data_IF_639132660434
#
_entry.id   IF_639132660434
#
_cell.length_a   1.000
_cell.length_b   1.000
_cell.length_c   1.000
_cell.angle_alpha   90.00
_cell.angle_beta   90.00
_cell.angle_gamma   90.00
#
_symmetry.space_group_name_H-M   'P 1'
#
loop_
_entity.id
_entity.type
_entity.pdbx_description
1 polymer ?
#
# COMPACT_ATOMS: atom_id res chain seq x y z
N UNK A 1 -20.17 -13.49 -3.22
CA UNK A 1 -19.55 -12.34 -2.47
C UNK A 1 -18.96 -11.47 -3.07
N UNK A 2 -19.06 -10.19 -3.58
CA UNK A 2 -18.96 -9.05 -4.77
C UNK A 2 -17.90 -8.91 -4.36
N UNK A 3 -17.05 -8.90 -5.27
CA UNK A 3 -15.53 -8.44 -5.56
C UNK A 3 -14.90 -7.43 -6.72
N UNK A 4 -13.99 -6.69 -6.43
CA UNK A 4 -13.29 -5.97 -7.23
C UNK A 4 -11.77 -6.36 -8.13
N UNK A 5 -11.79 -5.74 -8.84
CA UNK A 5 -10.05 -5.98 -9.69
C UNK A 5 -9.72 -4.65 -10.30
N UNK A 6 -8.82 -4.38 -10.27
CA UNK A 6 -7.83 -2.86 -10.54
C UNK A 6 -7.03 -3.56 -11.39
N UNK A 7 -7.11 -2.52 -12.42
CA UNK A 7 -6.56 -2.86 -13.40
C UNK A 7 -5.12 -1.71 -13.55
N UNK A 8 -4.18 -1.93 -13.14
CA UNK A 8 -2.91 -1.03 -12.79
C UNK A 8 -2.32 -0.87 -14.08
N UNK A 9 -1.84 0.33 -14.13
CA UNK A 9 -1.26 0.86 -15.55
C UNK A 9 -0.41 1.86 -15.08
N UNK A 10 1.21 1.70 -15.26
CA UNK A 10 2.49 2.86 -14.50
C UNK A 10 2.21 3.90 -16.39
N UNK A 11 2.48 5.14 -15.77
CA UNK A 11 3.13 5.90 -16.92
C UNK A 11 3.93 6.28 -16.66
N UNK A 12 5.18 5.87 -17.50
CA UNK A 12 6.98 6.34 -17.43
C UNK A 12 7.24 7.51 -17.70
N UNK A 13 7.75 8.12 -16.83
CA UNK A 13 8.50 9.31 -17.25
C UNK A 13 9.98 9.04 -17.48
N UNK A 14 10.76 10.42 -17.43
CA UNK A 14 12.46 10.70 -17.22
C UNK A 14 13.32 10.26 -16.38
N UNK A 15 12.55 10.07 -15.15
CA UNK A 15 13.12 9.33 -13.46
C UNK A 15 12.85 7.58 -14.26
N UNK A 16 13.99 7.51 -13.26
CA UNK A 16 13.93 5.76 -12.89
C UNK A 16 12.49 4.96 -12.23
N UNK A 17 12.29 4.04 -12.66
CA UNK A 17 11.35 3.41 -11.93
C UNK A 17 11.76 2.40 -10.77
N UNK A 18 13.17 2.69 -10.30
CA UNK A 18 13.49 2.35 -8.71
C UNK A 18 13.63 3.90 -7.83
N UNK A 19 13.35 4.99 -8.64
CA UNK A 19 12.97 6.11 -8.12
C UNK A 19 11.59 6.21 -7.30
N UNK A 20 10.97 5.81 -7.95
CA UNK A 20 9.50 5.35 -7.53
C UNK A 20 8.95 4.05 -6.91
N UNK A 21 9.83 3.01 -6.65
CA UNK A 21 9.59 2.09 -6.23
C UNK A 21 8.70 2.20 -5.12
N UNK A 22 9.00 2.84 -3.99
CA UNK A 22 8.85 2.72 -2.69
C UNK A 22 6.93 3.73 -2.78
N UNK A 23 6.62 4.61 -3.77
CA UNK A 23 5.82 5.01 -4.23
C UNK A 23 4.43 4.09 -4.75
N UNK A 24 5.22 3.35 -5.50
CA UNK A 24 4.51 2.72 -6.64
C UNK A 24 3.95 1.49 -5.43
N UNK A 25 5.03 1.03 -4.68
CA UNK A 25 4.54 -0.11 -3.84
C UNK A 25 3.14 0.38 -2.60
N UNK A 26 3.54 1.56 -2.02
CA UNK A 26 2.51 2.26 -1.30
C UNK A 26 1.06 2.26 -1.77
N UNK A 27 0.73 2.42 -3.56
CA UNK A 27 -0.39 2.74 -3.83
C UNK A 27 -0.82 1.12 -4.42
N UNK A 28 0.05 -0.07 -4.45
CA UNK A 28 -0.58 -1.66 -4.82
C UNK A 28 -0.74 -1.96 -2.89
N UNK A 29 0.07 -1.43 -2.21
CA UNK A 29 -0.52 -1.91 -0.67
C UNK A 29 -1.75 -1.12 -0.47
N UNK A 30 -2.49 0.18 -0.95
CA UNK A 30 -3.55 0.81 -0.52
C UNK A 30 -4.39 -0.30 -1.41
N UNK A 31 -4.29 -0.40 -2.80
CA UNK A 31 -5.50 -0.93 -3.58
C UNK A 31 -5.37 -2.50 -2.88
N UNK A 32 -4.30 -3.25 -2.94
CA UNK A 32 -4.91 -4.44 -1.90
C UNK A 32 -5.68 -4.62 -0.58
N UNK A 33 -5.20 -3.34 0.39
CA UNK A 33 -6.39 -3.50 1.53
C UNK A 33 -7.96 -2.67 0.74
N UNK A 34 -7.82 -1.78 -0.21
CA UNK A 34 -9.37 -1.74 -0.61
C UNK A 34 -10.20 -2.87 -1.16
N UNK A 35 -8.90 -3.62 -2.17
CA UNK A 35 -9.50 -5.41 -2.66
C UNK A 35 -10.08 -6.10 -1.60
N UNK A 36 -9.10 -6.48 -0.45
CA UNK A 36 -10.13 -6.97 0.52
C UNK A 36 -11.14 -6.58 1.50
N UNK A 37 -11.36 -5.08 1.56
CA UNK A 37 -12.25 -4.64 2.38
C UNK A 37 -13.24 -4.12 1.71
N UNK A 38 -13.59 -4.79 0.47
CA UNK A 38 -14.52 -4.16 -0.57
C UNK A 38 -15.31 -4.67 -0.46
N UNK A 39 -15.66 -6.25 -0.47
CA UNK A 39 -17.06 -6.81 -0.28
C UNK A 39 -18.20 -6.09 1.26
N UNK A 40 -16.80 -5.59 2.39
CA UNK A 40 -17.50 -4.43 3.53
C UNK A 40 -18.02 -3.61 2.97
N UNK A 41 -17.42 -2.97 2.33
CA UNK A 41 -17.58 -1.46 1.69
C UNK A 41 -18.75 -1.22 1.27
N UNK A 42 -18.84 -2.12 0.22
CA UNK A 42 -20.30 -2.43 -0.74
C UNK A 42 -21.46 -3.03 0.16
N UNK A 43 -21.29 -3.53 1.56
CA UNK A 43 -22.32 -4.59 2.55
C UNK A 43 -24.12 -3.90 2.11
N UNK A 44 -24.00 -2.47 1.84
CA UNK A 44 -25.27 -1.69 2.07
C UNK A 44 -26.19 -1.78 0.72
N UNK A 45 -25.72 -2.07 -0.17
CA UNK A 45 -25.96 -2.24 -1.79
C UNK A 45 -27.04 -2.89 -1.74
N UNK A 46 -27.97 -2.28 -2.33
CA UNK A 46 -29.51 -3.48 -2.31
C UNK A 46 -29.15 -4.62 -3.41
N UNK A 47 -28.82 -4.27 -4.35
CA UNK A 47 -27.98 -5.25 -6.16
C UNK A 47 -27.29 -5.18 -6.01
N UNK A 48 -26.23 -5.97 -5.26
CA UNK A 48 -24.85 -6.43 -5.63
C UNK A 48 -24.66 -6.65 -7.11
N UNK A 49 -23.48 -6.06 -7.94
CA UNK A 49 -22.77 -7.22 -8.55
C UNK A 49 -21.76 -8.16 -8.47
N UNK A 50 -21.80 -9.71 -9.03
CA UNK A 50 -20.83 -10.24 -8.41
C UNK A 50 -19.27 -9.67 -8.55
N UNK A 51 -19.32 -8.82 -9.97
CA UNK A 51 -17.79 -7.98 -10.29
C UNK A 51 -17.85 -6.44 -10.80
N UNK A 52 -16.61 -6.02 -10.05
CA UNK A 52 -16.75 -4.64 -10.39
C UNK A 52 -15.36 -4.51 -10.79
N UNK A 53 -14.85 -3.33 -11.72
CA UNK A 53 -13.68 -3.19 -11.89
C UNK A 53 -13.20 -1.37 -12.02
N UNK A 54 -12.32 -1.07 -12.12
CA UNK A 54 -11.90 0.45 -12.44
C UNK A 54 -10.07 0.18 -12.46
N UNK A 55 -9.74 1.22 -13.31
CA UNK A 55 -8.98 1.09 -14.13
C UNK A 55 -7.83 2.30 -13.21
N UNK A 56 -6.68 1.92 -12.97
CA UNK A 56 -5.86 2.46 -12.29
C UNK A 56 -4.50 3.16 -13.32
N UNK A 57 -4.30 4.83 -13.15
CA UNK A 57 -3.61 5.08 -13.81
C UNK A 57 -2.34 5.77 -13.17
N UNK A 58 -0.98 5.24 -13.02
CA UNK A 58 0.08 5.97 -11.96
C UNK A 58 1.02 6.65 -12.97
N UNK A 59 1.01 8.12 -12.79
CA UNK A 59 2.00 9.08 -13.90
C UNK A 59 2.86 9.50 -12.73
N UNK A 60 4.16 8.52 -12.72
CA UNK A 60 5.07 8.68 -12.38
C UNK A 60 6.07 9.99 -12.27
N UNK A 61 6.19 10.52 -13.01
CA UNK A 61 7.11 11.55 -13.12
C UNK A 61 5.83 13.21 -12.73
N UNK A 62 5.19 12.96 -12.62
CA UNK A 62 3.93 14.13 -12.49
C UNK A 62 3.83 14.31 -10.87
N UNK A 63 3.69 15.57 -10.24
CA UNK A 63 3.58 16.48 -9.02
C UNK A 63 2.13 16.36 -8.86
N UNK A 64 1.36 16.41 -10.12
CA UNK A 64 -0.26 16.51 -9.64
C UNK A 64 -0.96 16.51 -11.17
N UNK A 65 -2.37 15.97 -11.21
CA UNK A 65 -2.86 15.90 -12.24
C UNK A 65 -3.56 16.89 -12.64
N UNK A 66 -4.00 17.50 -13.57
CA UNK A 66 -4.55 18.44 -13.90
C UNK A 66 -6.10 18.34 -15.12
N UNK A 67 -7.37 18.59 -14.28
CA UNK A 67 -8.29 17.87 -14.97
C UNK A 67 -8.53 18.97 -16.31
N UNK A 68 -9.46 18.93 -17.14
CA UNK A 68 -9.79 20.12 -18.31
C UNK A 68 -10.33 20.98 -17.95
N UNK A 69 -10.76 21.12 -17.15
CA UNK A 69 -11.31 22.35 -16.50
C UNK A 69 -10.24 23.33 -15.68
N UNK A 70 -8.85 22.42 -15.59
CA UNK A 70 -8.07 23.37 -14.86
C UNK A 70 -7.92 23.19 -13.75
N UNK A 71 -8.63 22.02 -12.65
CA UNK A 71 -8.56 21.65 -11.88
C UNK A 71 -7.09 21.22 -11.59
N UNK A 72 -6.49 21.15 -10.16
CA UNK A 72 -5.41 20.58 -10.17
C UNK A 72 -5.59 19.58 -8.84
N UNK A 73 -4.84 18.02 -8.70
CA UNK A 73 -5.06 17.70 -7.46
C UNK A 73 -3.71 16.36 -7.76
N UNK A 74 -3.65 15.76 -6.68
CA UNK A 74 -2.59 14.26 -6.70
C UNK A 74 -3.10 13.07 -7.45
N UNK A 75 -4.87 13.17 -7.28
CA UNK A 75 -5.29 12.36 -8.06
C UNK A 75 -6.70 12.77 -8.57
N UNK A 76 -7.64 12.23 -9.56
CA UNK A 76 -9.07 12.45 -10.13
C UNK A 76 -9.55 11.08 -10.54
N UNK A 77 -10.85 10.56 -10.05
CA UNK A 77 -11.78 10.08 -10.79
C UNK A 77 -12.14 10.51 -11.66
N UNK A 78 -12.27 9.81 -13.20
CA UNK A 78 -13.17 9.96 -14.36
C UNK A 78 -14.09 8.94 -14.39
N UNK A 79 -15.35 9.60 -13.72
CA UNK A 79 -16.72 8.78 -13.92
C UNK A 79 -17.61 8.64 -15.29
N UNK A 80 -16.76 8.70 -16.50
CA UNK A 80 -17.23 8.78 -17.37
C UNK A 80 -16.04 7.40 -17.61
N UNK A 81 -14.81 7.01 -17.23
CA UNK A 81 -14.40 6.10 -18.25
C UNK A 81 -14.08 4.58 -16.99
N UNK A 82 -14.28 5.15 -15.76
CA UNK A 82 -13.83 4.33 -14.69
C UNK A 82 -12.66 4.07 -14.21
N UNK A 83 -11.72 5.25 -14.33
CA UNK A 83 -10.33 5.56 -14.05
C UNK A 83 -9.61 6.55 -12.77
N UNK A 84 -9.25 6.08 -12.63
CA UNK A 84 -8.46 6.89 -11.20
C UNK A 84 -7.03 6.92 -11.77
N UNK A 85 -6.73 8.45 -11.85
CA UNK A 85 -5.13 8.74 -12.15
C UNK A 85 -5.01 9.56 -10.98
N UNK A 86 -3.41 9.05 -10.95
CA UNK A 86 -2.54 9.20 -9.50
C UNK A 86 -1.27 9.73 -9.95
N UNK A 87 -0.33 11.04 -10.00
CA UNK A 87 0.48 11.59 -9.22
C UNK A 87 1.25 11.28 -8.77
N UNK A 88 2.37 10.47 -8.64
CA UNK A 88 3.41 9.40 -7.87
C UNK A 88 4.69 10.07 -7.55
N UNK A 89 5.21 11.42 -7.87
CA UNK A 89 5.92 12.55 -7.34
C UNK A 89 5.73 13.30 -6.67
N UNK A 90 5.04 12.95 -5.80
CA UNK A 90 4.17 14.15 -4.68
C UNK A 90 4.69 14.07 -3.09
N UNK A 91 4.87 15.35 -2.69
CA UNK A 91 5.38 15.33 -1.03
C UNK A 91 4.88 14.85 -0.19
N UNK A 92 5.46 14.09 0.87
CA UNK A 92 4.80 13.32 1.92
C UNK A 92 4.48 11.90 1.38
N UNK A 93 4.86 11.46 0.38
CA UNK A 93 4.38 10.18 -0.44
C UNK A 93 3.81 9.15 0.15
N UNK A 94 4.11 8.78 1.18
CA UNK A 94 3.40 7.66 1.73
C UNK A 94 2.34 7.97 2.04
N UNK A 95 1.65 9.49 2.99
CA UNK A 95 0.27 9.39 3.25
C UNK A 95 -0.44 9.67 2.26
N UNK A 96 0.20 11.17 1.53
CA UNK A 96 -0.45 11.44 0.71
C UNK A 96 -1.09 10.62 -0.78
N UNK A 97 -0.15 8.81 -1.15
CA UNK A 97 -0.38 8.14 -2.18
C UNK A 97 -1.84 7.47 -1.50
N UNK A 98 -1.43 6.99 -0.17
CA UNK A 98 -2.42 6.14 0.56
C UNK A 98 -3.90 7.08 0.31
N UNK A 99 -4.25 8.78 0.85
CA UNK A 99 -5.15 9.32 1.13
C UNK A 99 -5.52 9.46 -0.03
N UNK A 100 -4.74 9.76 -1.19
CA UNK A 100 -4.98 10.12 -2.67
C UNK A 100 -5.79 8.72 -3.20
N UNK A 101 -5.21 8.04 -3.16
CA UNK A 101 -5.91 6.73 -3.68
C UNK A 101 -7.06 6.59 -3.15
N UNK A 102 -6.99 6.34 -1.62
CA UNK A 102 -8.15 5.98 -1.05
C UNK A 102 -9.60 6.64 -1.50
N UNK A 103 -9.12 8.08 -1.38
CA UNK A 103 -10.12 9.56 -1.92
C UNK A 103 -10.92 9.04 -3.22
N UNK A 104 -10.14 8.92 -3.69
CA UNK A 104 -10.55 8.36 -5.54
C UNK A 104 -11.75 7.31 -5.60
N UNK A 105 -11.01 6.33 -4.69
CA UNK A 105 -11.77 4.96 -4.63
C UNK A 105 -13.03 5.58 -4.22
N UNK A 106 -13.20 6.01 -3.33
CA UNK A 106 -14.85 6.65 -2.41
C UNK A 106 -15.04 7.24 -3.82
N UNK A 107 -14.68 8.01 -4.57
CA UNK A 107 -16.10 8.49 -5.65
C UNK A 107 -16.54 7.34 -6.51
N UNK A 108 -15.53 6.24 -6.98
CA UNK A 108 -15.89 5.40 -7.60
C UNK A 108 -17.53 4.52 -6.76
N UNK A 109 -16.91 4.08 -5.47
CA UNK A 109 -18.14 3.98 -4.70
C UNK A 109 -19.24 4.22 -4.39
N UNK A 110 -18.86 6.06 -4.50
CA UNK A 110 -20.50 6.60 -4.20
C UNK A 110 -20.97 6.99 -5.97
N UNK A 111 -20.37 6.70 -7.06
CA UNK A 111 -20.82 6.22 -8.02
C UNK A 111 -21.48 5.24 -8.45
N UNK A 112 -21.06 3.98 -7.89
CA UNK A 112 -21.55 2.38 -8.27
C UNK A 112 -22.78 1.87 -6.81
N UNK A 113 -22.79 2.76 -6.07
CA UNK A 113 -24.07 3.38 -5.20
C UNK A 113 -24.95 4.05 -5.53
N UNK A 114 -24.98 4.77 -6.33
CA UNK A 114 -25.99 5.79 -7.04
C UNK A 114 -26.02 7.38 -5.96
N UNK A 115 -24.89 7.41 -5.21
CA UNK A 115 -24.99 8.22 -4.38
C UNK A 115 -24.47 9.74 -4.77
N UNK A 116 -25.17 11.03 -4.50
CA UNK A 116 -24.51 12.21 -4.44
C UNK A 116 -23.01 11.93 -4.63
N UNK A 117 -21.85 12.81 -5.30
CA UNK A 117 -20.76 13.25 -5.28
C UNK A 117 -20.16 13.86 -3.94
N UNK A 118 -19.28 13.43 -2.89
CA UNK A 118 -18.86 14.37 -1.86
C UNK A 118 -17.31 13.76 -1.41
N UNK A 119 -17.56 15.10 -1.31
CA UNK A 119 -15.79 15.51 -1.15
C UNK A 119 -14.93 14.72 0.25
N UNK A 120 -16.41 15.08 1.73
CA UNK A 120 -16.15 14.96 2.89
C UNK A 120 -16.08 13.63 3.50
N UNK A 121 -17.23 12.87 2.54
CA UNK A 121 -17.29 11.41 2.53
C UNK A 121 -15.95 10.64 2.14
N UNK A 122 -15.14 11.05 0.87
CA UNK A 122 -14.38 10.81 0.75
C UNK A 122 -13.13 10.86 1.72
N UNK A 123 -12.54 12.27 1.92
CA UNK A 123 -12.11 12.58 3.02
C UNK A 123 -11.68 11.67 4.14
N UNK A 124 -13.21 11.49 4.98
CA UNK A 124 -13.02 10.77 6.20
C UNK A 124 -13.11 9.48 5.39
N UNK A 125 -13.15 8.58 4.26
CA UNK A 125 -12.83 7.28 4.22
C UNK A 125 -11.25 7.66 3.93
N UNK A 126 -10.57 8.33 3.36
CA UNK A 126 -9.26 8.10 3.33
C UNK A 126 -8.66 8.16 4.20
N UNK A 127 -9.30 9.29 5.16
CA UNK A 127 -8.47 9.12 6.21
C UNK A 127 -8.63 7.41 7.33
N UNK A 128 -9.88 6.79 7.06
CA UNK A 128 -9.52 5.71 8.05
C UNK A 128 -8.89 4.93 7.42
N UNK A 129 -8.87 4.41 5.67
CA UNK A 129 -7.71 4.36 5.25
C UNK A 129 -6.44 4.02 5.64
N UNK A 130 -6.14 5.03 5.26
CA UNK A 130 -4.35 5.64 5.62
C UNK A 130 -4.09 5.18 7.00
N UNK A 131 -5.00 5.12 7.80
CA UNK A 131 -4.72 4.50 9.70
C UNK A 131 -4.24 2.92 9.48
N UNK A 132 -5.39 2.16 8.41
CA UNK A 132 -5.15 1.24 8.44
C UNK A 132 -4.02 0.43 7.64
N UNK A 133 -4.07 1.10 6.64
CA UNK A 133 -2.37 0.57 5.58
C UNK A 133 -1.35 1.05 6.33
N UNK A 134 -1.46 2.51 7.07
CA UNK A 134 0.07 2.38 7.62
C UNK A 134 0.46 1.29 8.27
N UNK A 135 -0.28 0.86 9.27
CA UNK A 135 -0.22 -0.31 10.32
C UNK A 135 -0.09 -1.31 9.97
N UNK A 136 -0.27 -1.63 9.16
CA UNK A 136 0.03 -2.99 8.02
C UNK A 136 0.93 -2.80 7.84
N UNK A 137 1.50 -1.48 6.77
CA UNK A 137 3.07 -0.98 6.33
C UNK A 137 3.85 -1.25 7.49
N UNK A 138 3.72 -0.72 8.58
CA UNK A 138 4.66 -0.64 9.83
C UNK A 138 4.98 -2.75 10.43
N UNK A 139 3.41 -3.21 9.74
CA UNK A 139 3.85 -4.60 10.69
C UNK A 139 4.10 -5.14 9.93
N UNK A 140 4.37 -5.56 8.40
CA UNK A 140 5.14 -5.87 7.65
C UNK A 140 6.83 -5.77 7.32
N UNK A 141 6.78 -4.26 7.40
CA UNK A 141 8.24 -4.06 8.05
C UNK A 141 8.90 -4.65 9.28
N UNK A 142 8.19 -4.45 10.56
CA UNK A 142 8.84 -5.03 11.53
C UNK A 142 8.70 -6.53 11.22
N UNK A 143 8.26 -7.53 10.73
CA UNK A 143 7.84 -8.81 10.27
C UNK A 143 9.31 -8.93 9.22
N UNK A 144 9.66 -8.66 8.42
CA UNK A 144 10.75 -8.56 7.80
C UNK A 144 11.91 -7.85 7.72
N UNK A 145 12.44 -7.39 8.76
CA UNK A 145 13.51 -6.75 9.72
C UNK A 145 14.10 -8.04 10.43
N UNK A 146 15.59 -8.39 10.25
CA UNK A 146 16.13 -10.06 10.50
C UNK A 146 16.04 -9.54 11.89
N UNK A 147 15.45 -10.65 12.65
CA UNK A 147 15.65 -10.29 14.24
C UNK A 147 17.05 -10.34 14.20
N UNK A 148 17.48 -9.25 15.24
CA UNK A 148 18.98 -9.27 15.83
C UNK A 148 19.10 -10.43 16.68
N UNK A 149 19.72 -11.66 16.56
CA UNK A 149 19.56 -12.68 17.06
C UNK A 149 21.05 -11.41 18.13
N UNK A 150 21.08 -11.62 19.13
CA UNK A 150 21.43 -11.76 20.44
C UNK A 150 22.59 -12.76 20.26
N UNK A 151 23.46 -12.68 19.80
CA UNK A 151 24.24 -13.77 19.58
C UNK A 151 25.11 -13.86 21.15
N UNK A 152 24.54 -14.43 22.06
CA UNK A 152 25.02 -14.43 23.30
C UNK A 152 26.61 -14.51 23.45
N UNK A 153 27.61 -13.75 24.07
CA UNK A 153 28.58 -14.43 24.10
C UNK A 153 29.52 -15.46 23.64
N UNK A 154 30.29 -15.87 22.98
CA UNK A 154 30.37 -17.27 22.88
C UNK A 154 31.67 -17.87 23.85
N UNK A 155 31.84 -16.77 24.59
CA UNK A 155 32.93 -16.91 25.74
C UNK A 155 32.27 -17.56 27.14
N UNK A 156 31.29 -18.06 27.09
CA UNK A 156 30.39 -18.72 27.93
C UNK A 156 30.75 -20.12 27.86
N UNK A 157 31.21 -20.60 26.46
CA UNK A 157 31.34 -22.18 26.52
C UNK A 157 32.65 -22.40 26.58
N UNK A 158 33.80 -21.96 26.95
CA UNK A 158 35.03 -22.05 27.45
C UNK A 158 35.43 -21.77 28.53
N UNK A 159 35.17 -22.78 29.54
CA UNK A 159 35.19 -22.83 31.01
C UNK A 159 34.78 -24.43 31.71
N UNK A 160 35.25 -25.54 30.86
CA UNK A 160 35.26 -26.74 32.12
C UNK A 160 35.63 -27.64 30.97
N UNK A 161 37.00 -27.66 30.43
CA UNK A 161 37.95 -28.65 29.97
C UNK A 161 38.76 -29.33 30.88
N UNK A 162 38.15 -30.60 31.58
CA UNK A 162 39.04 -31.34 32.68
C UNK A 162 40.15 -31.76 32.31
N UNK A 163 41.28 -31.79 32.80
CA UNK A 163 42.49 -32.50 33.12
C UNK A 163 43.06 -33.42 32.45
N UNK A 164 43.17 -33.90 30.71
CA UNK A 164 43.75 -35.57 30.66
C UNK A 164 44.73 -35.53 31.57
N UNK A 165 44.79 -36.59 32.41
CA UNK A 165 45.60 -38.31 32.89
C UNK A 165 46.33 -38.21 32.18
N UNK A 166 47.82 -37.86 32.21
CA UNK A 166 48.82 -38.52 31.63
C UNK A 166 49.33 -39.94 31.87
N UNK A 167 49.02 -40.66 30.61
CA UNK A 167 49.36 -42.55 30.95
C UNK A 167 50.93 -42.15 29.68
N UNK A 168 52.24 -42.21 30.17
CA UNK A 168 53.15 -42.83 29.99
C UNK A 168 53.71 -43.85 29.98
N UNK A 169 54.28 -45.00 28.80
CA UNK A 169 54.66 -46.25 28.51
C UNK A 169 56.16 -45.66 27.97
N UNK A 170 57.18 -46.22 28.93
CA UNK A 170 58.87 -46.72 28.36
C UNK A 170 59.34 -47.12 29.66
N UNK A 171 60.01 -48.14 29.86
CA UNK A 171 60.13 -49.67 28.75
C UNK A 171 59.42 -50.29 29.68
#
# INVERSE_FOLDING_TARGET
MARISFQVQPIPGEKKFKDFQENFETIMETLLYLQNAFPKIIEDLEDPEDRYGVDVIIAFDADHIETPDGQKGFGVFDTNTDRIYIAADVPEPEETLIETTAHEFMHYIQKIKGKPYSEEEAEHFAETVRYQVKRRITDTRAQTQPKKRHFKNPAQYIGSRKKRKKIVRGK
#
